data_IF_714665421777
#
_entry.id   IF_714665421777
#
_cell.length_a   1.000
_cell.length_b   1.000
_cell.length_c   1.000
_cell.angle_alpha   90.00
_cell.angle_beta   90.00
_cell.angle_gamma   90.00
#
_symmetry.space_group_name_H-M   'P 1'
#
loop_
_entity.id
_entity.type
_entity.pdbx_description
1 polymer ?
#
# COMPACT_ATOMS: atom_id res chain seq x y z
N UNK A 1 -13.54 -9.34 -38.46
CA UNK A 1 -13.02 -8.10 -37.43
C UNK A 1 -11.85 -9.04 -36.51
N UNK A 2 -10.67 -8.63 -36.36
CA UNK A 2 -9.68 -8.93 -35.80
C UNK A 2 -8.88 -8.61 -34.87
N UNK A 3 -9.79 -9.13 -33.56
CA UNK A 3 -9.85 -8.72 -32.01
C UNK A 3 -8.53 -8.83 -31.68
N UNK A 4 -7.88 -8.22 -32.19
CA UNK A 4 -6.23 -8.27 -31.27
C UNK A 4 -6.24 -7.72 -30.01
N UNK A 5 -6.59 -7.97 -28.93
CA UNK A 5 -6.23 -7.63 -27.91
C UNK A 5 -4.72 -7.51 -27.36
N UNK A 6 -3.97 -7.07 -27.91
CA UNK A 6 -2.47 -6.88 -27.70
C UNK A 6 -2.75 -5.67 -26.24
N UNK A 7 -2.72 -6.42 -25.27
CA UNK A 7 -2.86 -5.44 -24.02
C UNK A 7 -3.03 -6.80 -22.70
N UNK A 8 -2.29 -7.80 -22.68
CA UNK A 8 -1.63 -8.25 -21.66
C UNK A 8 -0.59 -9.16 -22.12
N UNK A 9 0.70 -8.90 -21.73
CA UNK A 9 1.80 -10.12 -21.87
C UNK A 9 1.69 -10.90 -20.97
N UNK A 10 1.40 -12.02 -21.34
CA UNK A 10 1.60 -13.33 -20.38
C UNK A 10 2.78 -13.82 -19.83
N UNK A 11 3.47 -12.56 -19.39
CA UNK A 11 5.08 -12.76 -19.37
C UNK A 11 4.75 -13.31 -17.99
N UNK A 12 5.23 -14.15 -17.71
CA UNK A 12 5.75 -13.88 -15.92
C UNK A 12 6.31 -12.74 -15.17
N UNK A 13 5.71 -12.73 -14.12
CA UNK A 13 6.51 -11.44 -13.52
C UNK A 13 7.96 -11.63 -13.12
N UNK A 14 8.69 -10.62 -13.58
CA UNK A 14 9.90 -10.17 -14.02
C UNK A 14 10.25 -10.20 -12.44
N UNK A 15 10.99 -10.59 -11.25
CA UNK A 15 11.40 -10.77 -10.15
C UNK A 15 12.81 -10.16 -10.39
N UNK A 16 13.46 -8.86 -10.62
CA UNK A 16 14.38 -7.94 -10.15
C UNK A 16 14.59 -7.35 -8.70
N UNK A 17 15.74 -8.20 -8.02
CA UNK A 17 15.83 -7.57 -6.59
C UNK A 17 15.04 -7.84 -5.79
N UNK A 18 13.62 -8.92 -5.67
CA UNK A 18 12.33 -8.75 -5.13
C UNK A 18 11.63 -8.07 -5.59
N UNK A 19 11.47 -7.34 -6.28
CA UNK A 19 10.67 -6.51 -6.61
C UNK A 19 10.17 -6.84 -8.02
N UNK A 20 8.90 -7.72 -8.36
CA UNK A 20 8.12 -7.75 -9.40
C UNK A 20 7.85 -6.46 -10.80
N UNK A 21 8.81 -6.65 -11.71
CA UNK A 21 8.91 -5.67 -12.82
C UNK A 21 8.31 -6.38 -13.95
N UNK A 22 7.39 -5.09 -14.40
CA UNK A 22 6.49 -5.10 -15.64
C UNK A 22 7.45 -5.60 -16.76
N UNK A 23 8.42 -4.01 -16.67
CA UNK A 23 9.63 -3.98 -17.83
C UNK A 23 10.62 -3.56 -17.45
N UNK A 24 11.92 -4.37 -17.19
CA UNK A 24 12.81 -4.25 -16.96
C UNK A 24 13.52 -2.88 -17.32
N UNK A 25 13.81 -2.81 -18.72
CA UNK A 25 13.78 -1.16 -19.47
C UNK A 25 13.65 -0.23 -19.37
N UNK A 26 12.40 -0.25 -18.68
CA UNK A 26 11.49 0.91 -17.77
C UNK A 26 11.51 0.54 -16.20
N UNK A 27 12.56 -0.13 -15.70
CA UNK A 27 12.57 -0.43 -14.12
C UNK A 27 12.56 1.21 -13.74
N UNK A 28 13.42 1.98 -13.67
CA UNK A 28 13.40 3.38 -13.69
C UNK A 28 12.44 4.40 -13.38
N UNK A 29 11.33 3.85 -15.07
CA UNK A 29 10.28 4.97 -14.78
C UNK A 29 8.85 4.31 -13.88
N UNK A 30 8.93 2.93 -14.04
CA UNK A 30 7.92 2.16 -13.31
C UNK A 30 8.20 2.14 -11.63
N UNK A 31 8.89 2.81 -11.08
CA UNK A 31 9.06 3.17 -9.71
C UNK A 31 8.37 4.28 -9.65
N UNK A 32 8.32 5.28 -10.56
CA UNK A 32 7.62 6.77 -10.60
C UNK A 32 6.53 6.72 -10.24
N UNK A 33 6.20 5.77 -11.60
CA UNK A 33 4.54 5.90 -12.19
C UNK A 33 3.88 4.67 -11.11
N UNK A 34 4.47 4.73 -9.74
CA UNK A 34 3.71 3.05 -9.08
C UNK A 34 3.45 1.86 -10.35
N UNK A 35 3.85 1.90 -11.45
CA UNK A 35 3.50 0.60 -12.20
C UNK A 35 4.33 -0.68 -11.76
N UNK A 36 4.63 -0.76 -10.76
CA UNK A 36 5.10 -2.42 -10.06
C UNK A 36 3.89 -2.54 -9.33
N UNK A 37 4.05 -3.70 -8.71
CA UNK A 37 3.41 -3.96 -7.52
C UNK A 37 2.86 -3.77 -6.28
N UNK A 38 1.78 -3.76 -5.66
CA UNK A 38 2.35 -3.14 -4.94
C UNK A 38 3.32 -3.58 -3.53
N UNK A 39 3.93 -2.49 -2.99
CA UNK A 39 4.93 -2.76 -2.27
C UNK A 39 4.29 -2.76 -1.19
N UNK A 40 4.88 -3.00 -0.35
CA UNK A 40 4.49 -3.41 1.30
C UNK A 40 5.52 -2.06 2.01
N UNK A 41 4.39 -0.91 2.62
CA UNK A 41 4.61 0.02 3.13
C UNK A 41 5.36 -0.58 4.80
N UNK A 42 6.52 -0.09 4.64
CA UNK A 42 7.77 -0.54 5.28
C UNK A 42 7.46 0.80 6.36
N UNK A 43 6.96 0.36 7.27
CA UNK A 43 6.82 1.63 8.66
C UNK A 43 8.03 2.15 8.98
N UNK A 44 8.75 1.04 9.16
CA UNK A 44 10.11 1.73 9.81
C UNK A 44 11.33 2.30 8.55
N UNK A 45 10.98 2.83 7.80
CA UNK A 45 11.47 3.24 6.48
C UNK A 45 11.10 4.95 6.13
N UNK A 46 9.81 4.89 7.24
CA UNK A 46 9.20 6.37 6.68
C UNK A 46 9.61 7.54 7.65
N UNK A 47 9.40 9.19 6.71
CA UNK A 47 10.16 10.00 7.62
C UNK A 47 9.46 10.43 8.97
N UNK A 48 10.18 10.71 10.25
CA UNK A 48 9.63 10.97 11.41
C UNK A 48 8.08 11.25 11.62
N UNK A 49 7.93 12.26 11.27
CA UNK A 49 6.45 12.95 11.28
C UNK A 49 5.73 11.89 10.84
N UNK A 50 5.68 11.47 9.54
CA UNK A 50 4.47 10.52 9.17
C UNK A 50 4.58 9.22 10.22
N UNK A 51 5.34 9.08 10.43
CA UNK A 51 4.89 7.88 11.84
C UNK A 51 4.21 8.57 13.15
N UNK A 52 4.66 9.50 13.44
CA UNK A 52 4.22 9.88 14.36
C UNK A 52 2.74 10.07 14.66
N UNK A 53 2.70 11.11 13.32
CA UNK A 53 1.04 11.31 12.52
C UNK A 53 0.18 9.66 12.30
N UNK A 54 0.74 8.80 11.83
CA UNK A 54 0.22 7.56 11.75
C UNK A 54 -0.55 7.01 13.41
N UNK A 55 1.11 6.89 14.00
CA UNK A 55 1.00 6.55 15.88
C UNK A 55 -0.47 7.43 16.29
N UNK A 56 -0.69 8.72 15.68
CA UNK A 56 -1.02 9.64 16.77
C UNK A 56 -2.73 9.55 15.90
N UNK A 57 -3.23 9.02 14.93
CA UNK A 57 -4.22 8.64 13.97
C UNK A 57 -4.89 7.57 14.79
N UNK A 58 -3.96 6.35 14.62
CA UNK A 58 -4.41 5.13 15.17
C UNK A 58 -4.91 5.39 16.37
N UNK A 59 -4.16 6.06 17.62
CA UNK A 59 -4.44 6.34 19.28
C UNK A 59 -5.52 6.75 19.10
N UNK A 60 -5.80 7.94 18.40
CA UNK A 60 -7.21 7.99 18.82
C UNK A 60 -8.56 7.36 17.84
N UNK A 61 -8.44 6.38 17.44
CA UNK A 61 -9.70 5.47 16.89
C UNK A 61 -9.46 4.33 18.16
N UNK A 62 -8.92 4.16 18.47
CA UNK A 62 -8.63 3.43 19.49
C UNK A 62 -9.14 3.99 20.63
N UNK A 63 -9.05 5.08 21.61
CA UNK A 63 -9.56 5.91 22.15
C UNK A 63 -10.88 5.80 22.05
N UNK A 64 -11.15 6.27 21.04
CA UNK A 64 -12.44 6.49 20.97
C UNK A 64 -13.67 5.33 20.72
N UNK A 65 -13.09 4.27 19.91
CA UNK A 65 -13.60 3.03 20.22
C UNK A 65 -14.11 2.36 21.76
N UNK A 66 -12.73 3.05 22.58
CA UNK A 66 -12.99 2.82 24.16
C UNK A 66 -14.36 3.24 24.81
N UNK A 67 -13.91 4.71 24.43
CA UNK A 67 -15.26 5.59 24.88
C UNK A 67 -17.15 5.27 24.05
N UNK A 68 -16.65 4.54 23.42
CA UNK A 68 -17.97 4.22 22.77
C UNK A 68 -18.38 2.72 23.41
N UNK A 69 -17.46 1.95 23.86
CA UNK A 69 -17.93 0.59 24.73
C UNK A 69 -18.17 1.06 25.89
N UNK A 70 -17.70 1.84 26.23
CA UNK A 70 -18.14 2.69 28.09
C UNK A 70 -18.56 3.41 27.92
N UNK A 71 -19.38 4.35 26.85
CA UNK A 71 -20.68 4.72 27.12
C UNK A 71 -22.24 3.68 26.45
N UNK A 72 -22.04 2.45 25.30
CA UNK A 72 -22.20 1.78 25.56
C UNK A 72 -22.91 0.85 26.97
N UNK A 73 -21.66 0.52 27.37
CA UNK A 73 -22.18 -0.15 29.04
C UNK A 73 -22.28 0.74 29.64
N UNK A 74 -22.29 1.92 30.26
CA UNK A 74 -23.06 2.87 31.04
C UNK A 74 -24.54 3.11 30.71
N UNK A 75 -24.99 2.83 29.44
CA UNK A 75 -26.46 3.21 29.01
C UNK A 75 -27.52 1.54 28.98
N UNK A 76 -26.43 0.78 29.33
CA UNK A 76 -27.04 -0.54 29.62
C UNK A 76 -27.31 -0.61 31.23
#
# INVERSE_FOLDING_TARGET
>A
MNNNHETQSDKEPIVNNGQVVVNELMQEIQIIEAGGPPRRVEWNSMPKPVRYFGYFYIGCIILMGIFVIIAACNKS
#
